data_IF_719669337626
#
_entry.id   IF_719669337626
#
_cell.length_a   1.000
_cell.length_b   1.000
_cell.length_c   1.000
_cell.angle_alpha   90.00
_cell.angle_beta   90.00
_cell.angle_gamma   90.00
#
_symmetry.space_group_name_H-M   'P 1'
#
loop_
_entity.id
_entity.type
_entity.pdbx_description
1 polymer ?
#
# COMPACT_ATOMS: atom_id res chain seq x y z
N UNK A 1 -9.16 20.92 -0.23
CA UNK A 1 -8.54 19.76 -0.84
C UNK A 1 -8.28 20.40 -2.62
N UNK A 2 -6.81 20.38 -2.54
CA UNK A 2 -6.53 20.04 -4.02
C UNK A 2 -7.30 19.44 -5.12
N UNK A 3 -7.84 19.24 -6.50
CA UNK A 3 -8.41 18.54 -7.43
C UNK A 3 -7.61 17.29 -6.74
N UNK A 4 -7.91 15.96 -7.30
CA UNK A 4 -7.00 15.31 -7.27
C UNK A 4 -6.16 14.51 -6.37
N UNK A 5 -5.92 15.27 -5.19
CA UNK A 5 -5.29 14.68 -4.02
C UNK A 5 -6.14 14.77 -3.13
N UNK A 6 -5.99 13.13 -2.69
CA UNK A 6 -6.71 12.37 -1.35
C UNK A 6 -5.52 12.42 -0.23
N UNK A 7 -6.11 13.13 0.69
CA UNK A 7 -5.25 13.19 1.91
C UNK A 7 -6.20 11.97 2.91
N UNK A 8 -5.47 10.90 3.20
CA UNK A 8 -5.87 10.12 4.19
C UNK A 8 -4.85 10.38 5.78
N UNK A 9 -5.55 10.56 6.48
CA UNK A 9 -5.57 10.86 7.64
C UNK A 9 -4.89 9.53 8.23
N UNK A 10 -3.25 9.50 8.66
CA UNK A 10 -3.06 8.08 9.63
C UNK A 10 -3.29 7.89 10.72
N UNK A 11 -4.21 7.39 11.54
CA UNK A 11 -4.53 6.92 12.56
C UNK A 11 -2.80 6.88 13.77
N UNK A 12 -2.81 7.64 14.70
CA UNK A 12 -1.24 7.86 14.89
C UNK A 12 -0.54 7.02 15.64
N UNK A 13 -1.22 6.04 16.34
CA UNK A 13 -0.32 4.88 16.97
C UNK A 13 -0.08 3.77 16.54
N UNK A 14 -0.86 2.75 15.63
CA UNK A 14 -0.34 1.62 16.21
C UNK A 14 -0.31 1.46 14.20
N UNK A 15 -0.06 2.54 13.23
CA UNK A 15 0.76 2.41 12.44
C UNK A 15 2.08 3.10 12.06
N UNK A 16 2.19 4.15 13.22
CA UNK A 16 3.24 4.26 13.35
C UNK A 16 4.54 2.88 13.80
N UNK A 17 4.00 2.23 14.18
CA UNK A 17 4.68 1.60 14.86
C UNK A 17 5.25 0.65 14.06
N UNK A 18 4.51 -0.17 13.02
CA UNK A 18 4.44 -0.66 12.07
C UNK A 18 5.13 -0.32 10.49
N UNK A 19 4.85 0.99 10.08
CA UNK A 19 5.56 1.78 9.46
C UNK A 19 7.13 2.49 9.94
N UNK A 20 7.13 2.70 10.84
CA UNK A 20 8.56 3.39 11.32
C UNK A 20 9.58 2.67 10.90
N UNK A 21 9.83 1.16 11.64
CA UNK A 21 10.34 0.52 10.86
C UNK A 21 10.82 0.46 9.63
N UNK A 22 9.90 0.29 8.52
CA UNK A 22 10.35 0.41 7.05
C UNK A 22 10.93 1.72 6.57
N UNK A 23 10.23 2.60 7.45
CA UNK A 23 11.26 3.97 7.24
C UNK A 23 12.90 4.12 7.40
N UNK A 24 13.24 3.03 8.03
CA UNK A 24 14.57 2.45 8.26
C UNK A 24 15.69 1.77 6.78
N UNK A 25 14.77 1.59 5.61
CA UNK A 25 15.11 1.16 4.75
C UNK A 25 15.32 2.29 3.87
N UNK A 26 16.85 2.96 3.27
CA UNK A 26 17.00 4.03 3.01
C UNK A 26 15.67 4.22 1.81
N UNK A 27 15.59 3.03 0.61
CA UNK A 27 14.70 3.23 -0.66
C UNK A 27 13.25 3.73 -0.22
N UNK A 28 12.90 3.36 0.60
CA UNK A 28 11.34 3.93 0.80
C UNK A 28 11.55 4.94 2.09
N UNK A 29 12.45 5.64 2.46
CA UNK A 29 13.04 6.94 3.37
C UNK A 29 12.65 7.70 1.91
N UNK A 30 13.76 7.66 1.05
CA UNK A 30 14.18 8.53 -0.15
C UNK A 30 12.70 8.33 -0.99
N UNK A 31 11.84 7.31 -1.19
CA UNK A 31 10.46 7.45 -1.75
C UNK A 31 9.66 8.56 -1.20
N UNK A 32 9.44 8.33 0.17
CA UNK A 32 8.57 9.13 0.90
C UNK A 32 9.06 10.63 0.66
N UNK A 33 10.23 10.71 0.90
CA UNK A 33 10.72 12.36 0.74
C UNK A 33 10.94 12.81 -0.68
N UNK A 34 10.89 12.35 -1.21
CA UNK A 34 10.48 13.09 -2.88
C UNK A 34 8.97 12.65 -3.69
N UNK A 35 7.87 12.58 -2.15
CA UNK A 35 6.88 12.34 -2.78
C UNK A 35 5.82 12.86 -1.69
N UNK A 36 6.25 13.67 -0.66
CA UNK A 36 5.43 14.41 -0.05
C UNK A 36 5.75 15.80 -0.27
N UNK A 37 4.26 16.47 0.09
CA UNK A 37 4.36 17.87 -0.14
C UNK A 37 3.74 18.36 0.91
N UNK A 38 4.29 20.00 0.95
CA UNK A 38 3.65 20.90 2.08
C UNK A 38 2.56 21.47 1.64
N UNK A 39 1.28 21.39 2.01
CA UNK A 39 -0.05 21.92 1.97
C UNK A 39 -0.45 23.12 3.08
N UNK A 40 -0.65 23.95 2.94
CA UNK A 40 -1.11 24.61 4.41
C UNK A 40 -0.03 24.53 5.69
N UNK A 41 1.06 24.00 5.58
CA UNK A 41 1.77 23.60 6.74
C UNK A 41 1.53 22.57 7.64
N UNK A 42 1.25 21.95 6.26
CA UNK A 42 0.82 20.11 6.39
C UNK A 42 2.03 19.26 5.98
N UNK A 43 2.28 18.31 6.61
CA UNK A 43 3.01 17.21 5.22
C UNK A 43 1.69 16.52 4.83
N UNK A 44 2.00 16.20 3.04
CA UNK A 44 1.08 15.09 2.53
C UNK A 44 1.88 14.23 2.14
N UNK A 45 1.49 13.09 2.05
CA UNK A 45 2.32 11.87 1.39
C UNK A 45 0.92 11.40 0.40
N UNK A 46 1.73 11.28 -1.30
CA UNK A 46 0.75 10.86 -2.23
C UNK A 46 0.18 9.35 -2.03
N UNK A 47 -0.62 9.00 -2.19
CA UNK A 47 -1.34 7.27 -2.66
C UNK A 47 -0.12 6.91 -2.98
N UNK A 48 0.91 6.74 -3.62
CA UNK A 48 1.35 5.75 -3.96
C UNK A 48 2.11 5.38 -3.05
N UNK A 49 2.97 6.77 -2.26
CA UNK A 49 3.90 6.33 -1.07
C UNK A 49 3.10 5.85 -0.12
N UNK A 50 1.42 5.62 0.10
CA UNK A 50 0.53 4.43 1.02
C UNK A 50 0.77 3.69 0.63
N UNK A 51 0.67 3.44 -0.56
CA UNK A 51 0.51 1.98 -1.33
C UNK A 51 1.37 1.40 -0.64
N UNK A 52 2.60 1.73 -1.12
CA UNK A 52 4.07 1.37 -1.13
C UNK A 52 3.87 0.83 0.24
N UNK A 53 4.09 1.40 1.28
CA UNK A 53 3.90 1.51 2.73
C UNK A 53 3.42 0.64 3.15
N UNK A 54 1.74 0.61 3.11
CA UNK A 54 1.12 -0.55 3.64
C UNK A 54 1.06 -2.06 2.84
N UNK A 55 1.83 -1.91 1.71
CA UNK A 55 1.83 -3.55 0.55
C UNK A 55 3.05 -3.71 2.11
N UNK A 56 4.27 -3.05 2.19
CA UNK A 56 4.88 -3.68 2.79
C UNK A 56 5.03 -4.07 4.35
N UNK A 57 3.94 -3.27 4.41
CA UNK A 57 3.54 -3.64 6.33
C UNK A 57 3.23 -4.84 5.75
N UNK A 58 2.38 -5.25 5.10
CA UNK A 58 1.38 -6.53 4.98
C UNK A 58 2.16 -7.90 4.65
N UNK A 59 2.97 -7.43 3.69
CA UNK A 59 4.05 -8.32 3.96
C UNK A 59 5.22 -8.92 4.92
N UNK A 60 5.48 -8.11 5.45
CA UNK A 60 5.93 -7.83 6.95
C UNK A 60 5.50 -8.73 7.80
N UNK A 61 4.03 -8.09 7.98
CA UNK A 61 3.02 -9.05 9.42
C UNK A 61 2.89 -9.85 8.93
N UNK A 62 2.50 -10.23 7.70
CA UNK A 62 2.16 -11.98 7.20
C UNK A 62 3.14 -12.79 7.57
N UNK A 63 4.56 -12.19 7.08
CA UNK A 63 5.28 -13.34 7.10
C UNK A 63 6.01 -13.23 8.80
N UNK A 64 5.78 -12.33 9.35
CA UNK A 64 5.63 -12.68 11.38
C UNK A 64 5.03 -13.88 11.45
N UNK A 65 3.39 -13.34 11.41
CA UNK A 65 2.36 -14.16 11.70
C UNK A 65 2.65 -15.79 11.41
N UNK A 66 3.16 -16.00 9.69
CA UNK A 66 3.26 -17.53 9.60
C UNK A 66 4.32 -17.69 10.42
N UNK A 67 5.62 -17.36 10.85
CA UNK A 67 6.54 -17.75 11.57
C UNK A 67 5.53 -17.83 13.68
N UNK A 68 5.28 -16.87 14.00
CA UNK A 68 4.29 -17.37 15.89
C UNK A 68 2.97 -16.16 15.62
N UNK A 69 1.77 -16.93 15.04
CA UNK A 69 0.30 -16.55 14.85
C UNK A 69 -0.07 -15.76 15.95
N UNK A 70 0.68 -15.98 17.57
CA UNK A 70 -0.08 -15.40 18.39
C UNK A 70 0.42 -13.38 18.40
N UNK A 71 1.86 -13.30 18.09
CA UNK A 71 2.44 -11.94 17.69
C UNK A 71 1.66 -10.61 17.00
N UNK A 72 0.75 -11.20 16.02
CA UNK A 72 0.15 -10.06 14.89
C UNK A 72 -0.98 -10.44 14.88
N UNK A 73 -2.07 -9.41 15.42
CA UNK A 73 -3.15 -9.00 15.04
C UNK A 73 -3.48 -9.65 13.69
N UNK A 74 -4.26 -10.84 13.10
CA UNK A 74 -4.58 -10.44 11.66
C UNK A 74 -5.76 -9.30 11.26
N UNK A 75 -6.21 -8.68 12.22
CA UNK A 75 -7.22 -7.66 11.81
C UNK A 75 -6.27 -6.39 11.02
N UNK A 76 -4.77 -5.77 11.82
CA UNK A 76 -4.00 -5.61 11.44
C UNK A 76 -3.59 -5.81 9.78
N UNK A 77 -3.29 -7.04 9.42
CA UNK A 77 -3.36 -7.02 7.96
C UNK A 77 -4.38 -7.59 7.30
N UNK A 78 -5.59 -7.60 7.36
CA UNK A 78 -6.43 -7.38 6.16
C UNK A 78 -6.82 -6.11 6.69
N UNK A 79 -6.84 -4.75 7.75
CA UNK A 79 -6.50 -3.42 7.09
C UNK A 79 -5.80 -3.29 6.29
N UNK A 80 -4.26 -3.38 6.48
CA UNK A 80 -3.04 -2.86 5.25
C UNK A 80 -3.55 -3.40 4.05
N UNK A 81 -4.09 -4.75 3.77
CA UNK A 81 -4.80 -4.96 2.63
C UNK A 81 -6.09 -4.25 1.70
N UNK A 82 -6.76 -3.96 3.05
CA UNK A 82 -7.98 -3.14 2.07
C UNK A 82 -7.53 -1.46 2.19
N UNK A 83 -6.38 -1.27 2.96
CA UNK A 83 -6.45 0.14 2.67
C UNK A 83 -5.88 0.22 1.08
N UNK A 84 -4.55 -0.37 0.85
CA UNK A 84 -3.99 -0.58 -0.78
C UNK A 84 -5.50 -0.97 -1.44
N UNK A 85 -6.20 -1.88 -1.40
CA UNK A 85 -7.40 -1.85 -2.53
C UNK A 85 -7.82 -0.74 -2.49
N UNK A 86 -8.34 -0.17 -1.50
CA UNK A 86 -9.19 1.73 -1.79
C UNK A 86 -8.22 2.66 -2.27
N UNK A 87 -6.75 2.42 -1.85
CA UNK A 87 -6.08 3.44 -2.20
C UNK A 87 -5.60 3.12 -3.88
N UNK A 88 -6.10 1.93 -4.16
CA UNK A 88 -5.58 1.85 -5.44
C UNK A 88 -6.25 2.01 -6.83
N UNK A 89 -7.89 2.77 -6.47
CA UNK A 89 -8.86 3.31 -6.98
C UNK A 89 -8.48 4.86 -7.15
N UNK A 90 -7.63 5.62 -6.68
CA UNK A 90 -7.10 6.85 -7.24
C UNK A 90 -5.85 6.54 -7.89
N UNK A 91 -5.16 5.42 -8.37
CA UNK A 91 -4.37 5.44 -9.30
C UNK A 91 -4.86 5.52 -10.47
N UNK A 92 -4.39 6.32 -11.43
CA UNK A 92 -4.74 6.50 -13.06
C UNK A 92 -4.28 5.27 -13.66
N UNK A 93 -5.04 4.52 -14.78
CA UNK A 93 -4.95 3.22 -15.39
C UNK A 93 -3.63 3.70 -16.15
N UNK A 94 -3.29 4.88 -16.69
CA UNK A 94 -2.34 5.13 -17.75
C UNK A 94 -1.34 6.08 -17.27
N UNK A 95 -1.27 5.67 -15.78
CA UNK A 95 0.03 6.45 -15.08
C UNK A 95 0.93 5.58 -14.72
N UNK A 96 2.58 6.12 -14.29
CA UNK A 96 3.37 4.82 -14.01
C UNK A 96 4.39 6.03 -13.32
N UNK A 97 4.53 5.31 -12.15
CA UNK A 97 5.83 6.13 -11.48
C UNK A 97 7.00 5.00 -11.29
N UNK A 98 7.96 6.29 -11.30
CA UNK A 98 9.36 5.40 -11.14
C UNK A 98 10.13 5.23 -9.77
N UNK A 99 10.16 3.57 -9.45
CA UNK A 99 10.65 3.52 -7.76
C UNK A 99 11.66 2.69 -8.23
N UNK A 100 12.30 2.89 -6.55
CA UNK A 100 13.95 1.93 -6.98
C UNK A 100 13.39 0.79 -7.19
N UNK A 101 14.36 -0.40 -7.14
CA UNK A 101 13.85 -1.75 -7.64
C UNK A 101 13.61 -2.84 -6.55
N UNK A 102 14.17 -2.58 -5.28
CA UNK A 102 13.93 -3.11 -4.05
C UNK A 102 12.19 -2.54 -3.91
N UNK A 103 11.34 -1.44 -4.07
CA UNK A 103 10.30 -1.50 -4.32
C UNK A 103 9.13 -1.99 -5.03
N UNK A 104 9.50 -1.99 -6.59
CA UNK A 104 9.34 -2.62 -7.20
C UNK A 104 8.94 -4.29 -6.87
N UNK A 105 9.91 -5.04 -6.35
CA UNK A 105 10.33 -6.38 -6.23
C UNK A 105 8.95 -6.75 -4.97
N UNK A 106 9.10 -5.65 -3.87
CA UNK A 106 8.05 -6.00 -2.47
C UNK A 106 6.78 -5.64 -3.64
N UNK A 107 6.17 -4.80 -3.88
CA UNK A 107 5.00 -4.15 -4.88
C UNK A 107 4.47 -5.78 -5.96
N UNK A 108 5.57 -6.54 -6.36
CA UNK A 108 5.68 -7.68 -7.30
C UNK A 108 5.10 -8.84 -5.96
N UNK A 109 5.87 -8.89 -5.10
CA UNK A 109 5.46 -9.60 -4.03
C UNK A 109 4.27 -9.85 -3.60
N UNK A 110 3.67 -8.32 -3.12
CA UNK A 110 2.50 -8.61 -2.46
C UNK A 110 1.37 -8.27 -3.74
N UNK A 111 1.39 -8.31 -4.90
CA UNK A 111 0.78 -8.44 -5.71
C UNK A 111 0.14 -9.96 -6.11
N UNK A 112 1.24 -10.71 -6.03
CA UNK A 112 1.37 -12.60 -6.26
C UNK A 112 0.84 -13.27 -4.85
N UNK A 113 0.88 -12.01 -3.85
CA UNK A 113 0.56 -13.15 -2.76
C UNK A 113 -1.08 -12.71 -2.40
N UNK A 114 -1.18 -11.29 -2.62
CA UNK A 114 -2.60 -10.90 -1.80
C UNK A 114 -3.57 -11.61 -3.04
N UNK A 115 -3.03 -11.88 -3.90
CA UNK A 115 -4.25 -11.65 -4.69
C UNK A 115 -5.03 -13.53 -4.80
N UNK A 116 -4.43 -14.05 -4.10
CA UNK A 116 -5.17 -15.25 -3.42
C UNK A 116 -5.93 -15.03 -2.35
N UNK A 117 -6.08 -13.74 -1.53
CA UNK A 117 -6.97 -13.43 -0.58
C UNK A 117 -7.93 -12.69 -0.53
N UNK A 118 -8.08 -12.43 -2.26
CA UNK A 118 -9.08 -11.16 -2.45
C UNK A 118 -10.18 -11.58 -3.23
N UNK A 119 -11.21 -11.62 -3.04
CA UNK A 119 -12.35 -12.09 -3.09
C UNK A 119 -13.62 -11.26 -3.40
N UNK A 120 -14.25 -11.18 -4.85
CA UNK A 120 -15.78 -10.46 -5.40
C UNK A 120 -16.11 -10.10 -3.70
N UNK A 121 -16.70 -10.55 -3.04
CA UNK A 121 -17.36 -10.30 -1.97
C UNK A 121 -16.37 -9.52 -0.86
N UNK A 122 -15.44 -9.55 -0.87
CA UNK A 122 -14.23 -8.28 -0.04
C UNK A 122 -14.35 -7.07 -1.07
N UNK A 123 -14.07 -7.17 -1.54
CA UNK A 123 -13.94 -5.82 -3.05
C UNK A 123 -15.83 -5.17 -2.82
N UNK A 124 -16.64 -5.53 -2.60
CA UNK A 124 -17.73 -5.23 -2.72
C UNK A 124 -18.18 -4.81 -1.12
N UNK A 125 -17.58 -5.03 -0.30
CA UNK A 125 -17.60 -4.64 1.14
C UNK A 125 -16.69 -3.21 0.97
N UNK A 126 -15.91 -3.36 -0.14
CA UNK A 126 -15.27 -2.01 -0.07
C UNK A 126 -15.63 -1.20 -1.09
N UNK A 127 -16.50 -1.26 -1.55
CA UNK A 127 -17.23 -0.61 -2.38
C UNK A 127 -16.88 -0.67 -4.16
N UNK A 128 -15.73 -1.54 -4.36
CA UNK A 128 -15.17 -1.77 -5.27
C UNK A 128 -16.06 -3.00 -6.56
N UNK A 129 -16.33 -2.74 -7.38
CA UNK A 129 -16.88 -3.37 -8.32
C UNK A 129 -16.17 -4.03 -9.16
N UNK A 130 -14.72 -3.72 -9.68
CA UNK A 130 -13.78 -4.31 -10.51
C UNK A 130 -13.33 -5.52 -9.79
N UNK A 131 -13.21 -6.56 -10.93
CA UNK A 131 -12.83 -7.68 -10.68
C UNK A 131 -11.21 -7.73 -9.94
N UNK A 132 -11.32 -8.99 -8.72
CA UNK A 132 -9.41 -8.89 -8.40
C UNK A 132 -8.40 -8.95 -9.36
N UNK A 133 -8.30 -8.92 -10.20
CA UNK A 133 -6.95 -9.36 -11.54
C UNK A 133 -7.18 -7.98 -11.92
N UNK A 134 -8.05 -7.08 -12.05
CA UNK A 134 -7.97 -5.86 -12.57
C UNK A 134 -7.42 -4.82 -11.61
N UNK A 135 -8.21 -4.73 -10.29
CA UNK A 135 -7.55 -4.20 -9.33
C UNK A 135 -5.99 -3.98 -8.82
N UNK A 136 -5.51 -5.56 -8.72
CA UNK A 136 -4.27 -5.84 -8.83
C UNK A 136 -3.10 -5.79 -9.72
N UNK A 137 -3.82 -5.79 -11.06
CA UNK A 137 -2.82 -5.64 -12.39
C UNK A 137 -3.18 -4.06 -12.34
N UNK A 138 -3.72 -3.25 -12.17
CA UNK A 138 -3.99 -1.56 -11.97
C UNK A 138 -2.39 -1.43 -10.77
N UNK A 139 -2.06 -1.35 -9.68
CA UNK A 139 -1.19 -1.44 -8.57
C UNK A 139 0.09 -2.02 -9.31
N UNK A 140 0.23 -2.97 -9.55
CA UNK A 140 1.13 -4.09 -10.90
C UNK A 140 2.06 -3.23 -11.27
N UNK A 141 1.13 -2.32 -12.40
CA UNK A 141 1.71 -1.58 -14.01
C UNK A 141 1.77 -0.45 -13.33
N UNK A 142 1.18 0.71 -12.36
CA UNK A 142 1.38 1.76 -11.97
C UNK A 142 2.78 1.78 -11.09
N UNK A 143 3.74 0.85 -10.48
CA UNK A 143 5.02 0.68 -10.33
C UNK A 143 5.94 0.00 -11.07
N UNK A 144 5.31 -0.60 -12.15
CA UNK A 144 6.15 -1.43 -13.12
C UNK A 144 6.34 -2.75 -12.56
N UNK A 145 5.83 -2.91 -11.22
CA UNK A 145 6.58 -4.47 -10.77
C UNK A 145 6.26 -5.78 -11.67
N UNK A 146 7.17 -6.03 -11.43
CA UNK A 146 7.46 -7.86 -12.19
C UNK A 146 5.75 -8.46 -11.60
N UNK A 147 5.65 -9.32 -12.81
CA UNK A 147 4.86 -10.50 -12.48
C UNK A 147 4.92 -11.71 -11.44
#
# INVERSE_FOLDING_TARGET
>A
LAAGAHLTPVPFQQQVESLSAILLDGDYYDFLHANTRRLAGVHVVTEAVLIALKARAWLDLTARRAIDPDVVDSRQIGKHRSDVLRLSQLLSPDDRIEVAEAIRDDIGSFCRQVILEISPQLLGQLEIVEAPGVVIERVRRYFGAPK
#
